data_IF_066900356821
#
_entry.id   IF_066900356821
#
_cell.length_a   1.000
_cell.length_b   1.000
_cell.length_c   1.000
_cell.angle_alpha   90.00
_cell.angle_beta   90.00
_cell.angle_gamma   90.00
#
_symmetry.space_group_name_H-M   'P 1'
#
loop_
_entity.id
_entity.type
_entity.pdbx_description
1 polymer ?
#
# COMPACT_ATOMS: atom_id res chain seq x y z
N UNK A 1 9.67 -6.25 -16.54
CA UNK A 1 8.22 -5.50 -16.35
C UNK A 1 8.47 -3.99 -15.04
N UNK A 2 9.63 -3.01 -15.17
CA UNK A 2 9.90 -2.55 -13.56
C UNK A 2 9.01 -1.14 -13.79
N UNK A 3 8.28 -1.41 -12.35
CA UNK A 3 7.10 -0.46 -11.85
C UNK A 3 8.03 0.58 -11.88
N UNK A 4 7.76 1.97 -12.75
CA UNK A 4 8.15 2.84 -12.66
C UNK A 4 8.57 3.87 -11.33
N UNK A 5 9.40 4.03 -10.68
CA UNK A 5 9.85 4.66 -8.92
C UNK A 5 9.57 6.11 -9.68
N UNK A 6 8.71 6.67 -8.85
CA UNK A 6 7.79 7.85 -8.87
C UNK A 6 9.25 8.88 -8.14
N UNK A 7 10.06 9.58 -8.57
CA UNK A 7 10.93 10.26 -7.93
C UNK A 7 10.83 12.01 -7.97
N UNK A 8 10.37 12.55 -7.05
CA UNK A 8 10.77 13.82 -6.83
C UNK A 8 12.12 14.15 -5.93
N UNK A 9 13.08 14.84 -6.25
CA UNK A 9 14.21 14.89 -5.84
C UNK A 9 15.17 14.03 -5.61
N UNK A 10 16.13 13.20 -6.04
CA UNK A 10 16.85 12.34 -6.37
C UNK A 10 16.61 11.29 -4.77
N UNK A 11 15.95 11.14 -3.96
CA UNK A 11 16.18 10.33 -2.69
C UNK A 11 14.57 8.74 -3.29
N UNK A 12 15.21 8.15 -3.28
CA UNK A 12 15.07 6.52 -3.63
C UNK A 12 13.99 6.55 -2.47
N UNK A 13 12.58 7.08 -2.26
CA UNK A 13 11.27 6.49 -1.33
C UNK A 13 10.99 4.84 -1.95
N UNK A 14 11.99 3.74 -1.24
CA UNK A 14 10.96 2.49 -0.55
C UNK A 14 9.80 2.81 -0.07
N UNK A 15 9.23 2.34 -0.90
CA UNK A 15 7.46 2.70 -0.40
C UNK A 15 7.40 1.01 0.73
N UNK A 16 6.94 1.71 2.09
CA UNK A 16 7.28 0.42 2.60
C UNK A 16 5.95 0.02 2.86
N UNK A 17 5.30 -1.37 3.24
CA UNK A 17 3.78 -2.01 3.02
C UNK A 17 3.70 -1.12 4.43
N UNK A 18 2.07 -0.24 4.40
CA UNK A 18 1.86 0.02 5.99
C UNK A 18 1.32 -0.93 6.58
N UNK A 19 1.41 -2.45 5.83
CA UNK A 19 0.00 -3.30 6.88
C UNK A 19 1.80 -4.07 7.67
N UNK A 20 2.73 -4.40 6.67
CA UNK A 20 3.52 -5.16 6.96
C UNK A 20 4.69 -4.75 7.23
N UNK A 21 5.09 -3.65 6.45
CA UNK A 21 6.14 -3.27 6.78
C UNK A 21 7.62 -3.32 5.89
N UNK A 22 7.27 -4.26 5.24
CA UNK A 22 8.00 -5.18 4.02
C UNK A 22 8.25 -3.83 2.73
N UNK A 23 9.62 -4.15 2.34
CA UNK A 23 10.43 -3.46 1.13
C UNK A 23 9.47 -3.90 -0.07
N UNK A 24 9.15 -5.17 -0.64
CA UNK A 24 8.96 -5.68 -1.55
C UNK A 24 7.17 -5.26 -2.19
N UNK A 25 7.46 -4.03 -2.32
CA UNK A 25 6.18 -2.95 -2.58
C UNK A 25 6.54 -2.57 -4.45
N UNK A 26 4.95 -2.60 -4.99
CA UNK A 26 5.15 -2.28 -6.40
C UNK A 26 4.30 -1.27 -6.39
N UNK A 27 4.37 -0.04 -7.25
CA UNK A 27 3.26 0.91 -8.13
C UNK A 27 2.35 0.18 -8.97
N UNK A 28 1.39 -0.16 -8.87
CA UNK A 28 0.57 -1.05 -9.53
C UNK A 28 -0.39 0.06 -10.66
N UNK A 29 -0.84 1.65 -10.80
CA UNK A 29 -1.90 2.26 -10.76
C UNK A 29 -1.44 3.40 -10.41
N UNK A 30 -2.59 4.41 -10.84
CA UNK A 30 -2.20 5.94 -10.26
C UNK A 30 -2.33 6.06 -8.90
N UNK A 31 -1.40 6.65 -8.29
CA UNK A 31 -1.64 6.36 -6.80
C UNK A 31 -2.35 4.98 -5.83
N UNK A 32 -1.65 3.56 -7.04
CA UNK A 32 -2.01 2.50 -5.85
C UNK A 32 -0.71 1.65 -6.24
N UNK A 33 -0.50 1.17 -5.00
CA UNK A 33 0.44 0.29 -4.50
C UNK A 33 0.00 -1.03 -4.24
N UNK A 34 1.22 -2.02 -4.51
CA UNK A 34 0.52 -3.73 -3.93
C UNK A 34 2.13 -4.05 -3.11
N UNK A 35 1.82 -5.21 -2.06
CA UNK A 35 2.49 -5.40 -1.42
C UNK A 35 2.69 -7.43 -1.81
N UNK A 36 4.15 -7.36 -2.23
CA UNK A 36 4.28 -9.29 -2.87
C UNK A 36 4.27 -9.97 -1.52
N UNK A 37 4.45 -9.91 0.04
CA UNK A 37 4.76 -10.14 0.93
C UNK A 37 3.59 -10.63 1.83
N UNK A 38 2.43 -9.73 1.95
CA UNK A 38 1.30 -9.68 2.50
C UNK A 38 -0.07 -9.70 1.92
N UNK A 39 0.10 -9.46 0.58
CA UNK A 39 -0.93 -9.54 -0.50
C UNK A 39 -2.05 -8.39 0.09
N UNK A 40 -1.47 -7.28 0.20
CA UNK A 40 -1.96 -6.00 0.34
C UNK A 40 -1.99 -5.15 -0.62
N UNK A 41 -2.83 -4.87 -1.24
CA UNK A 41 -3.19 -3.22 -2.00
C UNK A 41 -3.59 -2.19 -1.10
N UNK A 42 -2.93 -0.58 -1.39
CA UNK A 42 -3.37 0.39 -0.78
C UNK A 42 -3.32 1.54 -1.95
N UNK A 43 -4.35 2.68 -1.84
CA UNK A 43 -4.23 3.51 -2.89
C UNK A 43 -4.10 4.45 -1.73
N UNK A 44 -3.52 5.79 -2.18
CA UNK A 44 -3.49 7.10 -1.75
C UNK A 44 -4.09 7.95 -2.42
N UNK A 45 -5.35 8.28 -1.38
CA UNK A 45 -6.15 9.58 -2.33
C UNK A 45 -6.15 10.56 -0.89
N UNK A 46 -6.01 11.88 -1.44
CA UNK A 46 -5.54 13.26 -0.97
C UNK A 46 -4.66 12.95 0.85
N UNK A 47 -3.90 11.93 0.47
CA UNK A 47 -3.19 11.67 1.53
C UNK A 47 -3.94 10.61 2.43
N UNK A 48 -5.03 10.34 2.22
CA UNK A 48 -5.69 9.41 3.05
C UNK A 48 -4.76 7.67 2.55
N UNK A 49 -4.43 7.06 3.29
CA UNK A 49 -4.66 5.05 2.67
C UNK A 49 -5.75 4.49 2.71
N UNK A 50 -6.04 3.94 1.49
CA UNK A 50 -7.52 2.85 1.76
C UNK A 50 -6.78 1.20 1.96
N UNK A 51 -6.24 0.24 2.39
CA UNK A 51 -6.04 -0.74 2.03
C UNK A 51 -7.17 -1.86 1.94
N UNK A 52 -6.73 -2.61 1.06
CA UNK A 52 -7.70 -4.29 0.30
C UNK A 52 -6.13 -5.27 0.66
N UNK A 53 -6.97 -6.47 1.33
CA UNK A 53 -6.43 -7.62 1.47
C UNK A 53 -6.67 -8.59 0.24
N UNK A 54 -5.83 -8.61 -0.54
CA UNK A 54 -6.03 -9.51 -1.93
C UNK A 54 -6.28 -11.02 -1.49
N UNK A 55 -7.13 -12.29 -1.12
CA UNK A 55 -7.62 -13.17 -0.85
C UNK A 55 -7.27 -14.07 -1.84
N UNK A 56 -7.27 -15.26 -1.61
CA UNK A 56 -6.47 -16.44 -2.36
C UNK A 56 -7.38 -16.52 -3.47
N UNK A 57 -8.38 -16.69 -3.93
CA UNK A 57 -9.08 -16.35 -5.18
C UNK A 57 -9.43 -14.88 -5.57
N UNK A 58 -8.69 -13.80 -5.35
CA UNK A 58 -8.26 -12.73 -6.00
C UNK A 58 -9.64 -11.49 -5.81
N UNK A 59 -10.30 -11.81 -4.50
CA UNK A 59 -11.61 -10.82 -3.72
C UNK A 59 -10.36 -10.22 -3.13
N UNK A 60 -10.63 -9.14 -2.61
CA UNK A 60 -10.66 -7.59 -2.09
C UNK A 60 -11.42 -7.82 -1.23
N UNK A 61 -10.54 -7.63 -0.30
CA UNK A 61 -11.28 -7.47 1.17
C UNK A 61 -10.68 -6.60 1.52
N UNK A 62 -11.68 -4.94 2.04
CA UNK A 62 -11.46 -3.82 3.17
C UNK A 62 -10.60 -4.32 4.11
N UNK A 63 -9.31 -3.65 4.52
CA UNK A 63 -9.05 -3.83 5.65
C UNK A 63 -9.39 -2.67 6.52
N UNK A 64 -9.89 -1.47 6.19
CA UNK A 64 -10.56 -0.43 6.63
C UNK A 64 -11.85 -0.48 7.50
N UNK A 65 -12.60 -1.71 7.10
CA UNK A 65 -13.99 -1.83 7.78
C UNK A 65 -13.49 -2.73 8.60
N UNK A 66 -12.07 -3.66 8.96
CA UNK A 66 -11.94 -4.60 10.35
C UNK A 66 -10.82 -3.10 11.03
N UNK A 67 -10.11 -2.85 10.56
CA UNK A 67 -9.20 -1.69 11.63
C UNK A 67 -9.25 -0.25 11.74
N UNK A 68 -10.30 0.04 11.00
CA UNK A 68 -10.92 1.41 10.66
C UNK A 68 -9.93 2.56 9.92
N UNK A 69 -10.63 3.07 9.43
CA UNK A 69 -9.47 4.38 8.41
C UNK A 69 -8.49 5.17 9.00
N UNK A 70 -8.07 5.27 10.44
CA UNK A 70 -7.09 5.46 11.16
C UNK A 70 -5.96 4.70 11.43
N UNK A 71 -6.02 3.37 11.48
CA UNK A 71 -5.11 2.53 11.95
C UNK A 71 -3.64 2.83 11.18
N UNK A 72 -3.79 2.98 10.03
CA UNK A 72 -2.43 4.00 9.54
C UNK A 72 -1.66 5.05 10.06
N UNK A 73 -2.71 5.84 10.68
CA UNK A 73 -2.58 7.36 11.26
C UNK A 73 -1.64 6.90 12.94
N UNK A 74 -2.48 5.97 13.30
CA UNK A 74 -2.08 5.70 15.06
C UNK A 74 -0.77 4.83 15.00
N UNK A 75 -0.75 3.93 13.73
CA UNK A 75 0.45 2.90 13.73
C UNK A 75 1.78 3.31 13.30
N UNK A 76 1.48 4.03 12.68
CA UNK A 76 2.05 4.44 10.97
C UNK A 76 3.33 5.54 10.94
N UNK A 77 3.67 5.96 12.30
CA UNK A 77 4.71 6.85 12.30
C UNK A 77 5.76 6.19 12.47
#
# INVERSE_FOLDING_TARGET
MFTKQFTKKGKVIYMECPYCKAKNTGKIGTEHYYCWECFVEWTIENGEYTLYQVEEDGTLCCLDDLFGKNWYSEHGG
#
